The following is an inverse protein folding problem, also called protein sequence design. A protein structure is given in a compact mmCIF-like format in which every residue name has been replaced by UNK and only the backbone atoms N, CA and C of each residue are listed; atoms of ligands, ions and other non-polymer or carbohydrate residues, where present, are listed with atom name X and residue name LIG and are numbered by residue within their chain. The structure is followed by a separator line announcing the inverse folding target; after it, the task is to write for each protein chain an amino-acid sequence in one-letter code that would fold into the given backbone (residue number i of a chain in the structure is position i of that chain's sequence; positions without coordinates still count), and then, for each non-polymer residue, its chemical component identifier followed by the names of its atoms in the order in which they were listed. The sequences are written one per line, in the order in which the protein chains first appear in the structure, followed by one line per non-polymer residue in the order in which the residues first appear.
data_IF_635878629367
#
_entry.id   IF_635878629367
#
_cell.length_a   1.000
_cell.length_b   1.000
_cell.length_c   1.000
_cell.angle_alpha   90.00
_cell.angle_beta   90.00
_cell.angle_gamma   90.00
#
_symmetry.space_group_name_H-M   'P 1'
#
loop_
_entity.id
_entity.type
_entity.pdbx_description
1 polymer ?
#
# COMPACT_ATOMS: atom_id res chain seq x y z
N UNK A 1 -6.98 -13.85 25.09
CA UNK A 1 -5.52 -14.37 24.37
C UNK A 1 -4.42 -13.92 23.41
N UNK A 2 -3.66 -13.30 24.12
CA UNK A 2 -2.84 -11.99 23.20
C UNK A 2 -1.69 -12.81 22.68
N UNK A 3 -1.67 -13.15 21.06
CA UNK A 3 -0.88 -13.45 20.40
C UNK A 3 0.68 -12.59 20.23
N UNK A 4 1.52 -13.22 20.92
CA UNK A 4 2.90 -12.58 20.93
C UNK A 4 3.80 -13.89 19.77
N UNK A 5 3.55 -13.47 18.51
CA UNK A 5 4.73 -14.07 17.83
C UNK A 5 4.58 -12.98 16.61
N UNK A 6 5.95 -12.96 15.82
CA UNK A 6 7.36 -13.02 16.20
C UNK A 6 7.93 -12.56 14.72
N UNK A 7 9.02 -11.73 15.15
CA UNK A 7 9.85 -11.37 14.20
C UNK A 7 9.25 -9.84 13.43
N UNK A 8 10.25 -8.98 13.10
CA UNK A 8 10.00 -7.58 12.60
C UNK A 8 9.26 -8.43 11.10
N UNK A 9 8.57 -8.92 10.35
CA UNK A 9 8.26 -8.74 9.10
C UNK A 9 8.95 -7.12 8.63
N UNK A 10 9.75 -7.68 7.90
CA UNK A 10 10.61 -6.51 7.03
C UNK A 10 9.55 -6.23 5.45
N UNK A 11 9.27 -5.01 4.99
CA UNK A 11 8.13 -4.79 4.20
C UNK A 11 9.51 -4.89 3.40
N UNK A 12 8.11 -4.93 1.37
CA UNK A 12 9.09 -5.46 0.88
C UNK A 12 9.96 -3.89 0.47
N UNK A 13 9.78 -2.87 0.65
CA UNK A 13 10.49 -1.68 0.71
C UNK A 13 11.80 -1.82 1.65
N UNK A 14 11.82 -2.17 2.52
CA UNK A 14 13.09 -1.92 3.40
C UNK A 14 14.15 -3.30 2.57
N UNK A 15 13.84 -4.14 2.17
CA UNK A 15 14.26 -5.26 1.64
C UNK A 15 14.57 -4.69 0.01
N UNK A 16 14.07 -3.89 -0.30
CA UNK A 16 14.47 -3.34 -2.01
C UNK A 16 15.54 -2.36 -2.12
N UNK A 17 15.56 -1.57 -1.01
CA UNK A 17 16.08 -0.56 -0.03
C UNK A 17 16.98 -1.06 0.33
N UNK A 18 17.36 -1.79 0.60
CA UNK A 18 18.66 -2.88 1.47
C UNK A 18 19.51 -3.06 -0.03
N UNK A 19 18.59 -3.89 -0.71
CA UNK A 19 19.33 -4.60 -2.22
C UNK A 19 20.33 -2.90 -2.65
N UNK A 20 19.70 -2.33 -3.08
CA UNK A 20 19.58 -0.72 -3.68
C UNK A 20 21.22 -0.65 -2.99
N UNK A 21 20.68 -0.45 -1.61
CA UNK A 21 21.75 0.26 -0.98
C UNK A 21 23.77 -0.87 -0.53
N UNK A 22 23.08 -1.71 -0.79
CA UNK A 22 24.10 -2.71 -1.06
C UNK A 22 25.02 -3.12 -2.78
N UNK A 23 23.98 -2.58 -3.55
CA UNK A 23 24.80 -2.60 -4.74
C UNK A 23 25.14 -1.30 -4.91
N UNK A 24 24.95 0.05 -4.35
CA UNK A 24 25.55 1.20 -4.38
C UNK A 24 27.03 1.07 -3.29
N UNK A 25 26.66 0.95 -3.03
CA UNK A 25 28.04 0.46 -1.72
C UNK A 25 29.34 -0.29 -2.67
N UNK A 26 28.69 -1.55 -3.30
CA UNK A 26 29.43 -2.64 -4.33
C UNK A 26 30.11 -1.47 -5.55
N UNK A 27 29.67 -0.64 -5.80
CA UNK A 27 29.85 0.48 -7.24
C UNK A 27 30.33 1.30 -6.43
N UNK A 28 30.78 1.55 -5.68
CA UNK A 28 31.36 2.70 -4.74
C UNK A 28 32.79 2.48 -4.44
N UNK A 29 33.01 0.94 -3.91
CA UNK A 29 34.22 -0.11 -3.49
C UNK A 29 35.00 -0.16 -4.70
N UNK A 30 34.23 -0.31 -5.73
CA UNK A 30 35.20 -0.79 -7.33
C UNK A 30 35.36 0.23 -7.61
N UNK A 31 34.57 2.08 -8.04
CA UNK A 31 35.14 2.59 -7.82
C UNK A 31 36.66 3.57 -7.75
N UNK A 32 36.35 3.48 -6.04
CA UNK A 32 37.87 3.85 -5.56
C UNK A 32 39.16 2.56 -5.56
N UNK A 33 38.84 1.52 -6.09
CA UNK A 33 39.81 0.77 -6.35
C UNK A 33 40.39 0.80 -7.58
N UNK A 34 39.33 1.08 -8.93
CA UNK A 34 39.84 1.59 -10.10
C UNK A 34 40.31 3.16 -9.69
N UNK A 35 39.95 3.66 -8.83
CA UNK A 35 41.30 5.20 -8.76
C UNK A 35 42.35 4.92 -8.03
N UNK A 36 42.50 4.23 -7.09
CA UNK A 36 43.83 3.63 -6.71
C UNK A 36 44.69 2.59 -7.70
N UNK A 37 44.08 2.03 -8.26
CA UNK A 37 45.34 1.27 -9.30
C UNK A 37 45.45 2.38 -10.46
N UNK A 38 44.71 3.28 -11.40
CA UNK A 38 44.68 4.06 -12.15
C UNK A 38 46.40 5.15 -11.44
N UNK A 39 46.08 4.99 -10.40
CA UNK A 39 47.16 6.29 -9.55
C UNK A 39 47.98 5.54 -9.53
N UNK A 40 48.06 4.02 -9.03
CA UNK A 40 49.74 3.08 -8.56
C UNK A 40 50.05 2.45 -10.06
N UNK A 41 48.98 2.28 -11.02
CA UNK A 41 49.75 1.71 -12.83
C UNK A 41 49.98 2.33 -13.68
N UNK A 42 49.49 3.79 -13.23
CA UNK A 42 49.75 4.57 -14.77
C UNK A 42 50.28 5.92 -14.46
N UNK A 43 49.25 6.47 -13.30
CA UNK A 43 49.87 8.25 -13.37
C UNK A 43 51.38 8.48 -12.29
N UNK A 44 51.38 7.45 -11.42
CA UNK A 44 52.69 7.33 -10.52
C UNK A 44 54.12 6.92 -11.57
N UNK A 45 53.87 6.45 -12.19
CA UNK A 45 54.90 5.87 -13.19
C UNK A 45 55.22 6.93 -14.28
N UNK A 46 54.27 7.49 -15.20
CA UNK A 46 54.83 8.12 -16.15
C UNK A 46 54.73 9.74 -15.77
N UNK A 47 53.82 10.03 -14.60
CA UNK A 47 53.99 11.62 -14.11
C UNK A 47 54.21 11.90 -12.94
N UNK A 48 55.55 11.92 -12.76
CA UNK A 48 56.03 11.76 -11.50
C UNK A 48 55.93 13.58 -10.65
N UNK A 49 54.35 13.35 -9.93
CA UNK A 49 54.56 14.90 -9.45
C UNK A 49 52.87 15.28 -9.77
N UNK A 50 51.81 14.91 -9.92
CA UNK A 50 50.47 15.24 -10.33
C UNK A 50 49.71 15.08 -9.40
N UNK A 51 49.63 14.08 -8.52
CA UNK A 51 48.91 13.75 -7.19
C UNK A 51 49.54 13.30 -5.81
N UNK A 52 49.88 13.87 -4.80
CA UNK A 52 50.37 13.26 -3.62
C UNK A 52 49.48 12.22 -3.55
N UNK A 53 50.10 11.31 -2.53
CA UNK A 53 49.25 10.66 -1.80
C UNK A 53 48.23 11.12 -0.88
N UNK A 54 48.15 11.95 0.00
CA UNK A 54 47.24 12.69 0.38
C UNK A 54 46.51 13.39 -0.35
N UNK A 55 46.59 13.82 -1.09
CA UNK A 55 45.67 14.12 -2.69
C UNK A 55 44.78 12.84 -2.89
N UNK A 56 45.57 11.79 -3.09
CA UNK A 56 44.74 10.55 -3.35
C UNK A 56 43.46 9.95 -2.44
N UNK A 57 43.98 10.57 -1.20
CA UNK A 57 43.29 10.11 0.18
C UNK A 57 42.03 11.34 -0.17
N UNK A 58 42.13 12.33 -0.11
CA UNK A 58 41.56 13.42 -0.20
C UNK A 58 40.31 13.19 -1.71
N UNK A 59 40.49 12.96 -2.90
CA UNK A 59 39.78 12.39 -3.88
C UNK A 59 39.27 11.27 -3.13
N UNK A 60 39.32 10.23 -2.49
CA UNK A 60 38.92 8.82 -2.27
C UNK A 60 37.76 9.23 -0.91
N UNK A 61 37.88 9.92 -0.05
CA UNK A 61 36.73 10.72 0.62
C UNK A 61 35.97 11.48 0.40
N UNK A 62 36.08 12.08 -1.22
CA UNK A 62 34.76 12.90 -1.56
C UNK A 62 33.99 12.04 -2.12
N UNK A 63 34.36 10.95 -2.64
CA UNK A 63 34.12 9.83 -3.80
C UNK A 63 32.62 9.34 -2.65
N UNK A 64 33.63 9.08 -1.42
CA UNK A 64 32.36 7.85 -0.23
C UNK A 64 31.45 8.87 0.09
N UNK A 65 31.79 10.17 -0.18
CA UNK A 65 30.32 10.88 0.63
C UNK A 65 29.85 11.23 -1.28
N UNK A 66 29.72 11.17 -2.06
CA UNK A 66 29.32 11.13 -3.51
C UNK A 66 28.01 10.07 -3.49
N UNK A 67 29.05 8.86 -3.15
CA UNK A 67 27.76 7.97 -3.34
C UNK A 67 26.70 7.50 -1.95
N UNK A 68 26.81 8.25 -1.11
CA UNK A 68 25.53 8.10 0.31
C UNK A 68 24.27 8.53 -0.78
N UNK A 69 23.47 7.90 -0.93
CA UNK A 69 22.07 8.15 -1.55
C UNK A 69 21.30 8.93 -0.14
N UNK A 70 21.35 9.81 0.28
CA UNK A 70 21.18 10.99 1.61
C UNK A 70 19.55 11.03 1.13
N UNK A 71 19.30 11.04 -0.14
CA UNK A 71 17.51 11.48 -0.65
C UNK A 71 17.08 10.25 -0.85
N UNK A 72 17.51 9.33 -1.07
CA UNK A 72 16.69 8.16 -0.93
C UNK A 72 15.30 8.02 -0.47
N UNK A 73 15.69 7.67 0.81
CA UNK A 73 14.56 7.48 2.21
C UNK A 73 13.90 8.63 2.29
N UNK A 74 14.07 9.94 2.03
CA UNK A 74 13.12 10.86 2.07
C UNK A 74 12.44 11.02 1.03
N UNK A 75 12.50 10.77 -0.28
CA UNK A 75 11.64 10.52 -1.20
C UNK A 75 10.98 9.66 -1.01
N UNK A 76 11.33 8.73 -0.89
CA UNK A 76 10.37 7.32 -1.17
C UNK A 76 9.17 7.54 0.26
N UNK A 77 9.69 8.04 1.48
CA UNK A 77 8.55 8.33 2.53
C UNK A 77 7.98 9.50 1.84
N UNK A 78 7.89 10.62 1.02
CA UNK A 78 7.60 11.73 0.66
C UNK A 78 6.52 11.36 -0.01
N UNK A 79 6.56 10.30 -1.16
CA UNK A 79 6.37 9.58 -2.04
C UNK A 79 4.78 8.87 -1.87
N UNK A 80 5.49 8.00 -0.53
CA UNK A 80 4.18 7.08 0.46
C UNK A 80 3.29 7.84 1.29
N UNK A 81 3.58 8.98 1.95
CA UNK A 81 3.27 10.38 2.13
C UNK A 81 1.56 10.59 1.62
N UNK A 82 2.51 11.09 -0.21
CA UNK A 82 1.47 11.80 -0.57
C UNK A 82 0.23 10.72 -1.48
N UNK A 83 0.70 9.14 -1.46
CA UNK A 83 -0.11 8.31 -1.50
C UNK A 83 -1.04 8.00 -0.36
N UNK A 84 -0.84 8.04 0.55
CA UNK A 84 -1.86 7.77 1.77
C UNK A 84 -2.35 9.25 1.98
N UNK A 85 -1.96 10.48 1.91
CA UNK A 85 -2.98 11.71 1.78
C UNK A 85 -3.99 11.44 0.62
N UNK A 86 -3.84 11.07 -0.32
CA UNK A 86 -4.78 10.38 -1.37
C UNK A 86 -6.04 9.65 -1.03
N UNK A 87 -5.29 8.42 -0.57
CA UNK A 87 -6.25 7.24 0.12
C UNK A 87 -7.33 7.82 1.37
N UNK A 88 -6.65 8.92 2.27
CA UNK A 88 -7.61 9.84 2.99
C UNK A 88 -8.76 10.47 2.86
N UNK A 89 -8.42 11.00 1.21
CA UNK A 89 -9.50 11.77 0.51
C UNK A 89 -10.89 10.83 0.04
N UNK A 90 -10.33 9.53 0.15
CA UNK A 90 -11.35 8.42 -0.32
C UNK A 90 -11.42 7.61 0.44
N UNK A 91 -11.69 7.99 1.84
CA UNK A 91 -12.37 7.84 3.30
C UNK A 91 -11.42 6.53 3.38
N UNK A 92 -10.57 6.25 3.16
CA UNK A 92 -9.60 5.12 3.49
C UNK A 92 -8.18 5.57 4.59
N UNK A 93 -8.68 5.35 5.74
CA UNK A 93 -7.58 5.11 6.91
C UNK A 93 -6.54 4.64 6.68
N UNK A 94 -5.27 4.70 6.57
CA UNK A 94 -3.65 4.36 6.60
C UNK A 94 -3.26 4.56 8.21
N UNK A 95 -2.93 3.78 8.86
CA UNK A 95 -2.25 3.14 9.94
C UNK A 95 -0.75 3.61 9.83
N UNK A 96 -0.22 3.29 8.67
CA UNK A 96 1.44 2.77 8.87
C UNK A 96 1.52 3.52 7.27
N UNK A 97 2.56 4.06 6.58
CA UNK A 97 3.19 3.66 5.45
C UNK A 97 3.80 2.81 4.87
N UNK A 98 3.78 1.78 5.77
CA UNK A 98 4.27 0.01 5.15
C UNK A 98 3.45 -0.42 4.82
N UNK A 99 1.54 -0.39 4.76
CA UNK A 99 0.47 -0.47 4.57
C UNK A 99 0.20 -0.13 2.91
N UNK A 100 0.37 1.30 3.11
CA UNK A 100 0.44 1.68 1.67
C UNK A 100 1.31 0.86 0.87
N UNK A 101 2.68 0.75 0.75
CA UNK A 101 4.00 0.05 0.60
C UNK A 101 3.20 -1.34 -0.06
N UNK A 102 2.68 -2.28 0.89
CA UNK A 102 2.20 -3.50 0.86
C UNK A 102 0.71 -3.16 -0.09
N UNK A 103 -0.09 -2.20 -0.16
CA UNK A 103 -1.33 -1.98 -0.91
C UNK A 103 -0.71 -1.96 -2.68
N UNK A 104 0.18 -1.46 -2.36
CA UNK A 104 1.34 -1.31 -4.07
C UNK A 104 1.54 -2.53 -4.53
N UNK A 105 1.93 -3.46 -3.69
CA UNK A 105 2.74 -4.68 -4.08
C UNK A 105 1.68 -5.97 -4.23
N UNK A 106 0.11 -5.73 -3.54
CA UNK A 106 -0.36 -6.70 -3.51
C UNK A 106 -0.64 -7.97 -4.73
N UNK A 107 -0.44 -8.70 -4.66
CA UNK A 107 -1.49 -9.86 -5.71
C UNK A 107 -2.40 -10.55 -5.41
N UNK A 108 -3.27 -10.90 -4.31
CA UNK A 108 -3.83 -11.46 -4.02
C UNK A 108 -4.81 -10.89 -2.69
N UNK A 109 -5.95 -10.43 -2.81
CA UNK A 109 -7.24 -10.03 -2.12
C UNK A 109 -7.73 -10.94 -0.93
N UNK A 110 -7.12 -11.38 -0.07
CA UNK A 110 -8.33 -11.90 0.81
C UNK A 110 -9.45 -11.21 1.53
N UNK A 111 -10.89 -11.17 1.14
CA UNK A 111 -11.99 -10.74 1.96
C UNK A 111 -12.91 -11.21 2.05
N UNK A 112 -13.19 -10.94 3.75
CA UNK A 112 -13.93 -11.60 4.87
C UNK A 112 -15.32 -11.49 4.22
N UNK A 113 -16.31 -12.93 4.25
CA UNK A 113 -17.35 -12.54 3.64
C UNK A 113 -18.40 -12.04 4.70
N UNK A 114 -19.01 -12.14 5.95
CA UNK A 114 -19.75 -11.37 6.46
C UNK A 114 -19.17 -10.03 7.27
N UNK A 115 -19.89 -8.68 7.40
CA UNK A 115 -19.63 -7.77 7.38
C UNK A 115 -18.49 -6.70 6.63
N UNK A 116 -18.14 -7.55 5.73
CA UNK A 116 -17.05 -7.05 4.48
C UNK A 116 -17.70 -7.18 3.18
N UNK A 117 -18.08 -8.14 2.38
CA UNK A 117 -18.69 -8.24 0.93
C UNK A 117 -20.23 -8.83 1.65
N UNK A 118 -20.55 -8.74 2.51
CA UNK A 118 -22.03 -9.23 2.93
C UNK A 118 -22.20 -7.93 4.08
N UNK A 119 -24.21 -7.57 3.93
CA UNK A 119 -24.19 -6.37 4.90
C UNK A 119 -24.11 -6.69 6.70
N UNK A 120 -23.74 -8.09 7.28
CA UNK A 120 -24.11 -8.37 8.19
C UNK A 120 -25.27 -8.87 8.68
N UNK A 121 -26.51 -8.37 7.88
CA UNK A 121 -28.05 -8.52 8.48
C UNK A 121 -28.51 -9.60 7.58
N UNK A 122 -29.31 -10.20 7.91
CA UNK A 122 -30.23 -11.75 7.13
C UNK A 122 -31.64 -10.80 6.61
N UNK A 123 -31.92 -10.75 5.49
CA UNK A 123 -32.56 -9.85 4.51
C UNK A 123 -33.37 -10.78 3.63
N UNK A 124 -34.64 -11.05 3.96
CA UNK A 124 -35.30 -11.83 2.73
C UNK A 124 -35.28 -11.11 1.60
N UNK A 125 -34.99 -12.11 0.48
CA UNK A 125 -34.53 -11.78 -1.01
C UNK A 125 -35.61 -12.17 -1.93
N UNK A 126 -36.24 -13.43 -1.56
CA UNK A 126 -37.47 -13.67 -2.45
C UNK A 126 -38.80 -14.30 -1.38
N UNK A 127 -39.85 -13.66 -1.99
CA UNK A 127 -41.12 -14.45 -1.52
C UNK A 127 -41.94 -15.57 -2.49
N UNK A 128 -41.37 -16.94 -2.35
CA UNK A 128 -42.47 -17.78 -3.14
C UNK A 128 -43.81 -17.68 -2.75
N UNK A 129 -44.67 -18.13 -3.56
CA UNK A 129 -46.34 -18.41 -3.33
C UNK A 129 -47.26 -19.02 -4.32
N UNK A 130 -47.55 -20.00 -3.54
CA UNK A 130 -48.26 -21.19 -4.80
C UNK A 130 -47.06 -21.53 -5.98
N UNK A 131 -48.09 -21.98 -6.63
CA UNK A 131 -47.23 -23.18 -7.87
C UNK A 131 -46.64 -21.90 -8.70
N UNK A 132 -46.91 -20.70 -8.97
CA UNK A 132 -46.86 -19.57 -9.96
C UNK A 132 -46.10 -18.43 -9.50
N UNK A 133 -46.35 -17.92 -8.62
CA UNK A 133 -45.79 -16.47 -7.66
C UNK A 133 -44.41 -16.86 -7.21
N UNK A 134 -43.77 -15.87 -7.66
CA UNK A 134 -42.41 -15.46 -7.58
C UNK A 134 -42.30 -14.33 -7.53
N UNK A 135 -41.95 -13.40 -6.33
CA UNK A 135 -41.58 -11.88 -5.93
C UNK A 135 -40.64 -11.83 -5.44
N UNK A 136 -39.66 -11.15 -6.34
CA UNK A 136 -38.04 -10.78 -5.80
C UNK A 136 -38.47 -9.38 -4.96
N UNK A 137 -37.80 -9.63 -3.66
CA UNK A 137 -38.38 -8.59 -2.78
C UNK A 137 -36.83 -7.74 -3.63
N UNK A 138 -37.28 -6.14 -3.83
CA UNK A 138 -35.74 -5.39 -4.12
C UNK A 138 -35.46 -5.20 -2.66
N UNK A 139 -33.66 -5.15 -3.23
CA UNK A 139 -33.09 -5.15 -1.60
C UNK A 139 -32.96 -4.17 -1.67
N UNK A 140 -33.77 -3.10 -0.79
CA UNK A 140 -33.56 -1.86 0.08
C UNK A 140 -32.10 -1.72 0.53
N UNK A 141 -30.76 -0.92 -0.20
CA UNK A 141 -29.78 -0.57 0.37
C UNK A 141 -29.49 0.52 1.13
N UNK A 142 -30.24 0.39 1.97
CA UNK A 142 -30.07 1.90 3.02
C UNK A 142 -29.51 3.00 3.23
N UNK A 143 -28.79 3.46 1.81
CA UNK A 143 -27.87 4.78 1.89
C UNK A 143 -28.65 6.05 1.50
N UNK A 144 -29.80 5.87 1.32
CA UNK A 144 -30.87 7.07 1.62
C UNK A 144 -31.11 7.25 3.00
N UNK A 145 -31.47 8.46 3.57
CA UNK A 145 -32.10 8.62 5.23
C UNK A 145 -33.02 9.23 4.58
N UNK A 146 -34.68 8.97 4.85
CA UNK A 146 -35.72 9.13 4.10
C UNK A 146 -36.00 8.96 2.46
N UNK A 147 -36.65 8.19 2.20
CA UNK A 147 -38.00 7.85 1.59
C UNK A 147 -38.72 7.70 2.48
N UNK A 148 -39.35 8.69 2.71
CA UNK A 148 -41.26 9.18 3.47
C UNK A 148 -41.81 7.23 2.56
N UNK A 149 -42.52 6.85 3.28
CA UNK A 149 -43.44 5.87 2.88
C UNK A 149 -44.41 6.52 2.27
N UNK A 150 -44.06 6.74 0.77
CA UNK A 150 -45.15 7.34 -0.02
C UNK A 150 -46.75 6.71 0.09
N UNK A 151 -47.65 7.12 0.75
CA UNK A 151 -49.32 7.27 1.19
C UNK A 151 -49.96 5.96 -0.04
N UNK A 152 -49.10 5.98 -1.42
CA UNK A 152 -49.47 4.77 -2.29
C UNK A 152 -48.89 3.31 -1.96
N UNK A 153 -47.79 3.47 -1.22
CA UNK A 153 -47.12 1.98 -0.45
C UNK A 153 -48.31 1.74 0.44
N UNK A 154 -48.97 2.05 1.63
CA UNK A 154 -49.63 2.15 2.50
C UNK A 154 -50.79 1.52 1.88
N UNK A 155 -51.56 2.26 0.81
CA UNK A 155 -52.93 1.56 0.07
C UNK A 155 -52.13 0.24 -0.50
N UNK A 156 -51.63 -0.54 -0.84
CA UNK A 156 -51.14 -1.46 -1.67
C UNK A 156 -51.27 -2.02 -0.52
N UNK A 157 -50.77 -1.81 0.89
CA UNK A 157 -50.72 -3.15 2.19
C UNK A 157 -51.91 -3.10 2.87
N UNK A 158 -52.90 -2.13 2.67
CA UNK A 158 -54.05 -2.18 3.00
C UNK A 158 -55.19 -2.69 2.16
N UNK A 159 -54.90 -3.27 1.18
CA UNK A 159 -55.74 -3.81 0.24
C UNK A 159 -55.79 -5.40 0.12
N UNK A 160 -54.78 -5.86 0.80
CA UNK A 160 -54.16 -7.01 1.19
C UNK A 160 -54.16 -7.85 2.82
N UNK A 161 -54.69 -7.18 2.85
CA UNK A 161 -55.26 -7.51 4.81
C UNK A 161 -56.82 -8.42 3.87
N UNK A 162 -56.52 -9.80 3.92
CA UNK A 162 -57.93 -10.04 4.08
C UNK A 162 -58.30 -10.02 5.71
N UNK A 163 -59.16 -9.91 5.38
CA UNK A 163 -60.49 -9.63 6.97
C UNK A 163 -60.54 -10.91 7.25
N UNK A 164 -59.59 -10.66 8.73
CA UNK A 164 -59.62 -11.48 9.73
C UNK A 164 -60.95 -11.19 10.79
N UNK A 165 -62.28 -11.34 9.91
CA UNK A 165 -63.39 -11.18 10.62
C UNK A 165 -64.43 -12.77 10.03
N UNK A 166 -64.04 -13.51 11.12
CA UNK A 166 -65.27 -13.94 11.40
C UNK A 166 -64.97 -15.56 12.45
#
# INVERSE_FOLDING_TARGET
MTRNTSGSEITGLHREINRFVLFVIVAALLSIFLLWITWAAWLNIKQNGYITFNGNIVNSIGMVVCFIPEGLPAAVTLVLTIVAKRMYKQKVMVKSLATVETFNSVSIVATDKTGTLTINQMTITALLWGTQGEYMIPIHTNNEPNATMNDEQQHIIDRKRPSLTA
#
